data_IF_340632983265
#
_entry.id   IF_340632983265
#
_cell.length_a   1.000
_cell.length_b   1.000
_cell.length_c   1.000
_cell.angle_alpha   90.00
_cell.angle_beta   90.00
_cell.angle_gamma   90.00
#
_symmetry.space_group_name_H-M   'P 1'
#
loop_
_entity.id
_entity.type
_entity.pdbx_description
1 polymer ?
#
# COMPACT_ATOMS: atom_id res chain seq x y z
N UNK A 1 -17.09 19.94 -1.78
CA UNK A 1 -16.91 18.83 -2.93
C UNK A 1 -15.71 18.27 -2.50
N UNK A 2 -15.82 17.42 -1.89
CA UNK A 2 -14.42 16.83 -1.34
C UNK A 2 -14.02 16.09 -2.46
N UNK A 3 -13.03 16.94 -3.58
CA UNK A 3 -11.59 16.35 -4.53
C UNK A 3 -11.05 15.16 -3.19
N UNK A 4 -11.33 13.56 -3.69
CA UNK A 4 -10.40 12.94 -3.29
C UNK A 4 -8.88 13.16 -4.25
N UNK A 5 -8.50 13.22 -3.48
CA UNK A 5 -6.59 13.48 -3.73
C UNK A 5 -6.08 11.87 -4.24
N UNK A 6 -6.51 11.10 -5.04
CA UNK A 6 -6.74 9.37 -5.23
C UNK A 6 -5.27 9.35 -4.98
N UNK A 7 -4.50 9.74 -4.88
CA UNK A 7 -2.81 9.20 -4.84
C UNK A 7 -2.56 9.40 -3.23
N UNK A 8 -3.07 9.84 -2.45
CA UNK A 8 -2.91 9.87 -0.61
C UNK A 8 -3.75 8.72 0.05
N UNK A 9 -4.11 8.08 -0.49
CA UNK A 9 -5.14 6.83 1.02
C UNK A 9 -3.99 5.37 0.76
N UNK A 10 -3.21 5.25 0.06
CA UNK A 10 -2.28 3.53 -0.24
C UNK A 10 -1.47 3.66 1.13
N UNK A 11 -1.91 3.33 2.27
CA UNK A 11 -1.11 2.98 3.72
C UNK A 11 -0.28 2.09 3.85
N UNK A 12 1.08 2.28 4.03
CA UNK A 12 2.14 0.67 4.24
C UNK A 12 2.13 0.52 5.61
N UNK A 13 1.39 -0.86 5.99
CA UNK A 13 1.55 -1.53 7.11
C UNK A 13 3.06 -2.31 6.97
N UNK A 14 3.90 -2.57 8.09
CA UNK A 14 4.82 -3.19 7.97
C UNK A 14 4.53 -4.11 9.56
N UNK A 15 4.95 -5.53 9.59
CA UNK A 15 4.68 -6.25 10.77
C UNK A 15 5.48 -7.51 10.52
N UNK A 16 5.63 -8.56 11.53
CA UNK A 16 6.61 -9.25 11.85
C UNK A 16 5.62 -10.72 11.94
N UNK A 17 5.52 -11.45 11.04
CA UNK A 17 4.45 -12.55 10.81
C UNK A 17 5.34 -13.70 10.57
N UNK A 18 4.97 -15.30 11.02
CA UNK A 18 5.62 -16.21 10.62
C UNK A 18 7.51 -16.17 10.52
N UNK A 19 7.93 -15.63 11.45
CA UNK A 19 9.44 -15.61 11.65
C UNK A 19 9.74 -14.63 10.59
N UNK A 20 9.70 -13.90 9.69
CA UNK A 20 9.62 -13.00 9.02
C UNK A 20 8.66 -11.48 9.13
N UNK A 21 9.50 -10.72 8.72
CA UNK A 21 9.08 -9.32 8.44
C UNK A 21 8.45 -9.15 6.97
N UNK A 22 7.03 -9.01 7.04
CA UNK A 22 5.98 -8.71 5.80
C UNK A 22 5.90 -7.06 5.77
N UNK A 23 5.12 -6.88 4.55
CA UNK A 23 4.83 -5.71 4.63
C UNK A 23 2.99 -5.88 3.51
N UNK A 24 2.06 -4.60 4.18
CA UNK A 24 1.07 -4.94 3.31
C UNK A 24 0.66 -3.51 3.15
N UNK A 25 -0.50 -3.25 1.99
CA UNK A 25 -0.22 -2.04 1.60
C UNK A 25 -2.46 -1.76 1.66
N UNK A 26 -2.64 -1.34 2.06
CA UNK A 26 -4.63 -0.85 2.31
C UNK A 26 -4.34 0.50 1.01
N UNK A 27 -5.88 0.50 1.24
CA UNK A 27 -6.37 1.90 0.61
C UNK A 27 -8.37 2.22 1.25
N UNK A 28 -8.13 2.74 1.87
CA UNK A 28 -9.88 3.11 1.76
C UNK A 28 -10.59 3.33 0.81
N UNK A 29 -12.16 2.49 1.22
CA UNK A 29 -13.19 2.23 0.48
C UNK A 29 -13.86 3.24 -0.27
N UNK A 30 -13.50 3.60 -1.10
CA UNK A 30 -14.36 4.65 -1.45
C UNK A 30 -15.96 4.17 -1.28
N UNK A 31 -16.79 4.94 -0.22
CA UNK A 31 -18.05 4.62 -0.23
C UNK A 31 -18.17 3.96 0.67
N UNK A 32 -17.21 2.92 1.51
CA UNK A 32 -17.60 1.94 2.49
C UNK A 32 -16.99 2.38 3.65
N UNK A 33 -16.88 1.53 4.88
CA UNK A 33 -16.26 1.53 5.91
C UNK A 33 -15.09 0.42 5.71
N UNK A 34 -14.07 0.84 6.67
CA UNK A 34 -12.97 0.23 6.51
C UNK A 34 -12.19 0.01 5.55
N UNK A 35 -10.60 -0.49 5.62
CA UNK A 35 -9.53 -0.47 4.94
C UNK A 35 -9.65 -1.80 4.05
N UNK A 36 -8.77 -1.75 2.45
CA UNK A 36 -9.07 -2.70 1.42
C UNK A 36 -7.72 -2.79 1.35
N UNK A 37 -7.12 -4.06 1.34
CA UNK A 37 -5.60 -4.74 1.20
C UNK A 37 -5.59 -4.97 -0.24
N UNK A 38 -4.79 -3.79 -0.78
CA UNK A 38 -4.41 -3.73 -1.95
C UNK A 38 -2.87 -4.07 -2.68
N UNK A 39 -2.28 -4.81 -2.15
CA UNK A 39 -0.50 -5.63 -2.03
C UNK A 39 -0.45 -5.91 -0.41
N UNK A 40 0.57 -7.04 -0.48
CA UNK A 40 1.24 -7.36 0.32
C UNK A 40 2.73 -8.35 -0.10
N UNK A 41 3.81 -8.58 0.57
CA UNK A 41 4.89 -9.26 0.00
C UNK A 41 4.72 -10.69 0.64
N UNK A 42 5.23 -11.61 -0.67
CA UNK A 42 5.19 -12.66 -0.18
C UNK A 42 6.36 -13.19 -1.22
N UNK A 43 7.83 -13.62 -0.91
CA UNK A 43 7.65 -14.24 0.42
C UNK A 43 7.98 -13.38 1.49
N UNK A 44 8.33 -12.98 2.97
CA UNK A 44 8.72 -12.43 3.95
C UNK A 44 10.05 -11.96 4.16
N UNK A 45 10.32 -10.98 4.55
CA UNK A 45 11.92 -10.71 4.85
C UNK A 45 12.71 -10.87 6.53
N UNK A 46 14.04 -11.02 6.16
CA UNK A 46 14.51 -11.17 7.74
C UNK A 46 14.94 -9.74 8.11
N UNK A 47 14.66 -8.57 8.14
CA UNK A 47 14.53 -7.59 8.54
C UNK A 47 13.37 -6.31 7.93
N UNK A 48 13.14 -5.33 9.30
CA UNK A 48 11.86 -4.63 9.05
C UNK A 48 12.42 -3.76 7.89
N UNK A 49 13.65 -3.36 7.94
CA UNK A 49 14.47 -1.98 7.34
C UNK A 49 14.34 -2.79 5.44
N UNK A 50 14.31 -4.30 5.27
CA UNK A 50 14.06 -4.77 4.02
C UNK A 50 13.03 -4.83 3.38
N UNK A 51 11.69 -5.60 4.74
CA UNK A 51 10.56 -5.21 4.28
C UNK A 51 9.48 -3.63 4.43
N UNK A 52 10.33 -2.98 4.83
CA UNK A 52 9.66 -1.54 4.67
C UNK A 52 10.12 -0.93 3.63
N UNK A 53 11.33 -0.42 2.69
CA UNK A 53 12.09 -0.15 1.69
C UNK A 53 11.26 -1.08 0.35
N UNK A 54 11.03 -2.43 0.31
CA UNK A 54 10.45 -3.01 -0.76
C UNK A 54 8.89 -2.35 -0.33
N UNK A 55 8.21 -2.52 0.82
CA UNK A 55 6.72 -1.75 0.89
C UNK A 55 6.51 -0.40 0.40
N UNK A 56 7.69 0.80 0.57
CA UNK A 56 7.73 1.82 0.02
C UNK A 56 7.77 2.01 -1.63
N UNK A 57 8.83 0.96 -1.68
CA UNK A 57 8.94 0.77 -3.59
C UNK A 57 7.61 0.40 -4.35
N UNK A 58 7.11 -0.84 -3.60
CA UNK A 58 5.56 -1.36 -4.08
C UNK A 58 4.28 -0.28 -4.00
N UNK A 59 4.65 0.18 -3.18
CA UNK A 59 3.46 1.59 -2.27
C UNK A 59 3.84 3.07 -4.00
N UNK A 60 5.10 3.18 -3.81
CA UNK A 60 5.11 4.70 -4.97
C UNK A 60 5.00 4.07 -6.37
N UNK A 61 4.88 2.94 -6.65
CA UNK A 61 4.86 2.25 -7.90
C UNK A 61 3.35 2.42 -8.52
N UNK A 62 2.50 2.45 -7.39
CA UNK A 62 1.21 2.67 -7.22
C UNK A 62 0.38 3.88 -7.38
N UNK A 63 0.84 4.66 -6.58
CA UNK A 63 0.51 5.83 -6.54
C UNK A 63 0.99 6.45 -7.87
N UNK A 64 1.97 6.20 -8.82
CA UNK A 64 2.49 6.62 -10.01
C UNK A 64 1.75 6.54 -10.80
N UNK A 65 0.26 6.02 -11.46
CA UNK A 65 -0.72 5.78 -12.36
C UNK A 65 -0.91 7.32 -12.63
N UNK A 66 -0.39 7.59 -14.18
CA UNK A 66 -0.73 8.73 -14.65
C UNK A 66 -2.24 9.06 -14.69
N UNK A 67 -3.18 10.31 -13.98
CA UNK A 67 -4.75 10.18 -14.24
C UNK A 67 -5.14 10.21 -15.70
N UNK A 68 -5.17 9.31 -16.27
CA UNK A 68 -5.88 9.28 -17.87
C UNK A 68 -6.98 9.40 -17.55
N UNK A 69 -7.18 11.09 -17.58
CA UNK A 69 -8.32 12.03 -18.14
C UNK A 69 -9.39 10.84 -18.63
N UNK A 70 -10.28 10.62 -18.34
CA UNK A 70 -11.13 10.04 -18.88
C UNK A 70 -12.05 11.51 -19.48
N UNK A 71 -11.92 11.62 -21.24
CA UNK A 71 -12.73 12.26 -22.19
C UNK A 71 -13.76 11.26 -22.41
#
# INVERSE_FOLDING_TARGET
>A
MHTFNRSSELTLHVFFQDHLWQWGITCVRPGGVGAKVVAYSDPGFCTELQARTDGERARLRRGDRPRSECV
#
